data_IF_546644523699
#
_entry.id   IF_546644523699
#
_cell.length_a   1.000
_cell.length_b   1.000
_cell.length_c   1.000
_cell.angle_alpha   90.00
_cell.angle_beta   90.00
_cell.angle_gamma   90.00
#
_symmetry.space_group_name_H-M   'P 1'
#
loop_
_entity.id
_entity.type
_entity.pdbx_description
1 polymer ?
#
# COMPACT_ATOMS: atom_id res chain seq x y z
N UNK A 1 22.16 3.45 -16.24
CA UNK A 1 22.96 4.68 -16.16
C UNK A 1 22.21 5.31 -15.69
N UNK A 2 21.71 5.10 -14.76
CA UNK A 2 20.47 6.44 -14.21
C UNK A 2 20.99 7.46 -13.63
N UNK A 3 20.48 8.58 -14.15
CA UNK A 3 20.95 9.82 -13.81
C UNK A 3 19.89 10.57 -12.68
N UNK A 4 20.54 10.83 -11.42
CA UNK A 4 20.68 11.52 -10.24
C UNK A 4 19.41 12.61 -10.21
N UNK A 5 18.73 12.22 -9.78
CA UNK A 5 18.14 13.92 -9.45
C UNK A 5 19.65 15.00 -8.77
N UNK A 6 19.29 16.27 -9.48
CA UNK A 6 20.09 17.39 -8.65
C UNK A 6 19.29 17.92 -7.77
N UNK A 7 20.28 17.80 -6.61
CA UNK A 7 19.50 18.09 -5.69
C UNK A 7 19.60 19.86 -4.59
N UNK A 8 18.32 20.36 -4.50
CA UNK A 8 18.73 21.50 -4.28
C UNK A 8 18.17 20.88 -2.69
N UNK A 9 19.52 20.39 -1.96
CA UNK A 9 19.33 20.93 -0.84
C UNK A 9 20.49 19.89 -0.07
N UNK A 10 21.86 20.91 0.27
CA UNK A 10 23.07 20.58 0.51
C UNK A 10 22.65 19.70 1.76
N UNK A 11 22.73 18.84 1.97
CA UNK A 11 22.29 17.72 3.25
C UNK A 11 23.04 16.48 2.74
N UNK A 12 23.84 15.59 3.34
CA UNK A 12 24.08 13.76 2.81
C UNK A 12 23.40 13.04 2.60
N UNK A 13 21.94 13.14 2.31
CA UNK A 13 20.98 12.06 2.46
C UNK A 13 21.33 10.74 1.55
N UNK A 14 22.10 10.05 2.54
CA UNK A 14 22.43 8.51 2.70
C UNK A 14 20.82 7.50 2.22
N UNK A 15 20.67 7.20 1.08
CA UNK A 15 19.46 6.43 0.90
C UNK A 15 20.23 4.97 1.52
N UNK A 16 19.40 4.58 2.44
CA UNK A 16 19.65 3.49 3.33
C UNK A 16 19.83 2.21 3.03
N UNK A 17 18.69 1.82 2.12
CA UNK A 17 18.11 0.68 1.62
C UNK A 17 17.01 0.90 0.36
N UNK A 18 17.02 0.19 -0.82
CA UNK A 18 15.51 -0.05 -1.64
C UNK A 18 15.37 -0.80 -1.93
N UNK A 19 14.32 -1.30 -1.58
CA UNK A 19 13.67 -2.14 -1.23
C UNK A 19 12.09 -2.81 -2.71
N UNK A 20 12.37 -3.71 -3.30
CA UNK A 20 11.53 -3.73 -4.27
C UNK A 20 10.83 -4.63 -3.77
N UNK A 21 9.24 -3.96 -3.42
CA UNK A 21 8.05 -4.67 -2.73
C UNK A 21 7.08 -4.32 -3.71
N UNK A 22 6.34 -6.15 -4.02
CA UNK A 22 5.38 -6.07 -4.78
C UNK A 22 3.88 -6.02 -4.30
N UNK A 23 3.66 -4.07 -4.31
CA UNK A 23 2.48 -4.06 -3.53
C UNK A 23 1.09 -4.06 -5.01
N UNK A 24 0.26 -5.12 -4.73
CA UNK A 24 -0.75 -5.14 -5.71
C UNK A 24 -1.43 -3.38 -5.81
N UNK A 25 -1.15 -2.51 -4.75
CA UNK A 25 -1.61 -1.19 -5.38
C UNK A 25 -1.51 0.09 -4.14
N UNK A 26 -1.10 1.11 -4.94
CA UNK A 26 -1.07 2.21 -4.08
C UNK A 26 -2.17 3.10 -3.73
N UNK A 27 -2.28 3.60 -2.86
CA UNK A 27 -3.29 5.13 -2.32
C UNK A 27 -2.77 5.95 -1.76
N UNK A 28 -2.48 6.88 -2.36
CA UNK A 28 -1.92 8.14 -1.78
C UNK A 28 -3.37 8.71 -1.40
N UNK A 29 -3.31 9.74 -0.04
CA UNK A 29 -4.11 10.32 0.15
C UNK A 29 -3.24 11.95 0.46
N UNK A 30 -3.59 12.72 -0.01
CA UNK A 30 -2.49 14.00 -0.05
C UNK A 30 -2.56 14.55 1.70
N UNK A 31 -3.30 14.28 2.56
CA UNK A 31 -3.44 14.21 3.89
C UNK A 31 -2.44 13.26 4.91
N UNK A 32 -1.85 12.57 4.41
CA UNK A 32 -0.90 11.99 5.42
C UNK A 32 0.41 12.18 4.77
N UNK A 33 1.41 11.90 5.66
CA UNK A 33 3.00 12.32 5.71
C UNK A 33 3.46 10.94 5.32
N UNK A 34 2.81 9.76 6.33
CA UNK A 34 3.46 8.34 6.26
C UNK A 34 2.51 7.29 5.59
N UNK A 35 3.12 6.20 5.23
CA UNK A 35 2.70 5.05 4.54
C UNK A 35 2.40 4.08 5.27
N UNK A 36 1.23 3.22 5.42
CA UNK A 36 0.63 2.26 5.91
C UNK A 36 0.99 1.13 4.84
N UNK A 37 1.26 0.01 5.35
CA UNK A 37 1.20 -1.65 4.55
C UNK A 37 -0.07 -1.79 4.94
N UNK A 38 -0.98 -2.34 4.26
CA UNK A 38 -2.24 -3.19 4.29
C UNK A 38 -2.37 -4.66 4.04
N UNK A 39 -2.45 -5.43 4.45
CA UNK A 39 -3.01 -6.95 3.95
C UNK A 39 -4.47 -7.04 4.12
N UNK A 40 -5.12 -7.05 2.98
CA UNK A 40 -6.38 -7.66 2.88
C UNK A 40 -6.87 -9.17 2.17
N UNK A 41 -7.45 -9.54 2.90
CA UNK A 41 -7.76 -10.92 2.20
C UNK A 41 -9.28 -11.23 1.82
N UNK A 42 -8.82 -11.26 0.58
CA UNK A 42 -10.22 -11.76 -0.07
C UNK A 42 -11.02 -13.41 -0.06
N UNK A 43 -12.26 -13.22 0.32
CA UNK A 43 -12.85 -14.55 0.40
C UNK A 43 -13.51 -15.06 -0.76
N UNK A 44 -13.42 -15.56 -1.95
CA UNK A 44 -14.23 -16.11 -2.67
C UNK A 44 -14.71 -17.27 -3.19
N UNK A 45 -16.27 -17.50 -2.78
CA UNK A 45 -16.93 -18.76 -2.85
C UNK A 45 -16.42 -19.21 -4.36
N UNK A 46 -15.84 -20.43 -4.69
CA UNK A 46 -15.84 -21.12 -6.34
C UNK A 46 -16.90 -21.77 -5.85
N UNK A 47 -17.06 -22.05 -7.85
CA UNK A 47 -18.95 -22.09 -7.79
C UNK A 47 -18.78 -23.92 -7.45
N UNK A 48 -17.73 -24.84 -7.02
CA UNK A 48 -17.79 -26.17 -6.52
C UNK A 48 -18.03 -25.94 -4.96
N UNK A 49 -19.24 -26.50 -4.27
CA UNK A 49 -19.39 -26.43 -3.00
C UNK A 49 -18.11 -26.64 -2.47
N UNK A 50 -17.59 -25.78 -1.30
CA UNK A 50 -16.72 -26.01 -0.51
C UNK A 50 -15.30 -25.88 -0.33
N UNK A 51 -14.33 -24.91 -1.29
CA UNK A 51 -13.42 -24.64 -1.11
C UNK A 51 -13.75 -22.66 -1.33
N UNK A 52 -13.34 -22.18 -0.67
CA UNK A 52 -13.06 -20.77 0.04
C UNK A 52 -11.64 -20.80 -0.58
N UNK A 53 -11.46 -19.60 -1.54
CA UNK A 53 -10.50 -19.56 -2.25
C UNK A 53 -9.90 -18.09 -1.46
N UNK A 54 -8.69 -17.84 -0.95
CA UNK A 54 -8.58 -16.79 -0.16
C UNK A 54 -7.03 -16.42 -0.94
N UNK A 55 -7.32 -15.27 -1.09
CA UNK A 55 -6.43 -14.12 -1.99
C UNK A 55 -6.38 -12.83 -1.28
N UNK A 56 -4.56 -12.72 -1.03
CA UNK A 56 -3.91 -11.73 -0.50
C UNK A 56 -3.78 -10.90 -0.99
N UNK A 57 -4.53 -9.83 -1.17
CA UNK A 57 -3.75 -8.47 -1.57
C UNK A 57 -2.71 -7.83 -0.56
N UNK A 58 -1.71 -7.13 -1.34
CA UNK A 58 -0.32 -6.02 -0.07
C UNK A 58 -0.78 -5.03 -0.54
N UNK A 59 -1.50 -4.04 -0.05
CA UNK A 59 -1.79 -3.08 -0.66
C UNK A 59 -1.24 -1.65 -0.03
N UNK A 60 -0.89 -0.67 -0.29
CA UNK A 60 0.45 0.77 0.43
C UNK A 60 -0.51 1.64 0.31
N UNK A 61 -1.04 2.65 1.49
CA UNK A 61 -1.53 3.51 1.52
C UNK A 61 -0.88 4.76 2.76
N UNK A 62 -0.80 5.75 1.90
CA UNK A 62 -0.77 6.86 3.13
C UNK A 62 -1.82 7.71 3.70
N UNK A 63 -1.55 7.98 4.89
CA UNK A 63 -2.36 8.20 5.96
C UNK A 63 -1.81 9.29 6.93
N UNK A 64 -2.35 9.65 7.82
CA UNK A 64 -2.12 10.63 9.52
C UNK A 64 -2.20 9.27 9.94
N UNK A 65 -3.13 8.35 10.56
CA UNK A 65 -3.23 7.78 11.47
C UNK A 65 -4.04 6.32 11.08
N UNK A 66 -3.59 5.19 11.85
CA UNK A 66 -4.43 4.07 11.29
C UNK A 66 -5.51 4.06 11.08
N UNK A 67 -6.67 4.96 11.80
CA UNK A 67 -8.27 5.27 11.53
C UNK A 67 -8.49 5.96 10.48
N UNK A 68 -7.42 6.57 9.58
CA UNK A 68 -7.81 7.29 8.79
C UNK A 68 -7.36 6.87 7.40
N UNK A 69 -6.36 5.74 7.56
CA UNK A 69 -5.90 4.52 6.55
C UNK A 69 -7.12 3.22 6.83
N UNK A 70 -8.06 2.71 7.57
CA UNK A 70 -9.23 2.29 7.51
C UNK A 70 -10.31 2.84 6.57
N UNK A 71 -10.32 4.38 7.40
CA UNK A 71 -11.64 4.79 6.41
C UNK A 71 -11.33 4.63 5.18
N UNK A 72 -9.97 5.26 4.23
CA UNK A 72 -9.60 5.13 3.10
C UNK A 72 -9.41 3.65 2.12
N UNK A 73 -9.58 2.63 3.32
CA UNK A 73 -9.82 1.38 2.74
C UNK A 73 -11.00 1.01 2.71
N UNK A 74 -11.61 1.39 3.09
CA UNK A 74 -13.20 0.82 3.36
C UNK A 74 -14.08 1.65 2.41
N UNK A 75 -13.93 3.26 1.94
CA UNK A 75 -14.33 3.65 0.94
C UNK A 75 -13.55 3.09 -0.59
N UNK A 76 -12.23 2.89 -0.37
CA UNK A 76 -11.60 1.98 -1.79
C UNK A 76 -12.55 0.44 -2.05
N UNK A 77 -12.65 -0.41 -0.72
CA UNK A 77 -13.42 -1.34 -1.10
C UNK A 77 -14.97 -0.54 -1.42
N UNK A 78 -15.75 -0.15 -1.30
CA UNK A 78 -16.98 0.23 -1.05
C UNK A 78 -17.90 -0.27 -2.50
N UNK A 79 -16.59 0.30 -3.86
CA UNK A 79 -16.94 0.13 -4.93
C UNK A 79 -16.78 -1.77 -5.49
N UNK A 80 -16.26 -2.25 -4.44
CA UNK A 80 -16.21 -4.04 -4.66
C UNK A 80 -17.06 -4.73 -3.90
N UNK A 81 -17.99 -5.97 -4.89
CA UNK A 81 -18.64 -6.71 -4.55
C UNK A 81 -17.99 -7.47 -3.59
N UNK A 82 -17.01 -7.41 -3.23
CA UNK A 82 -16.28 -8.97 -2.83
C UNK A 82 -15.91 -8.56 -1.61
N UNK A 83 -16.18 -9.88 -0.78
CA UNK A 83 -16.12 -10.22 0.82
C UNK A 83 -14.54 -9.47 0.61
N UNK A 84 -13.98 -9.01 2.13
CA UNK A 84 -12.53 -8.82 2.54
C UNK A 84 -12.35 -8.67 3.72
N UNK A 85 -11.17 -8.92 4.24
CA UNK A 85 -10.87 -9.09 5.56
C UNK A 85 -9.60 -8.35 5.70
N UNK A 86 -9.40 -7.47 6.39
CA UNK A 86 -8.12 -6.59 7.17
C UNK A 86 -7.57 -7.62 7.81
N UNK A 87 -6.32 -7.87 7.65
CA UNK A 87 -6.12 -8.66 8.59
C UNK A 87 -4.57 -8.07 9.07
N UNK A 88 -3.58 -7.59 8.26
CA UNK A 88 -2.43 -6.35 9.25
C UNK A 88 -2.48 -5.11 8.20
N UNK A 89 -2.36 -4.19 9.37
CA UNK A 89 -2.14 -2.67 9.56
C UNK A 89 -0.50 -2.89 10.01
N UNK A 90 0.31 -1.58 9.20
CA UNK A 90 1.84 -1.76 9.60
C UNK A 90 2.40 -0.10 8.99
N UNK A 91 2.39 0.45 9.75
CA UNK A 91 3.23 1.84 9.15
C UNK A 91 4.66 0.94 9.26
N UNK A 92 5.10 2.05 7.83
CA UNK A 92 6.09 1.80 7.17
C UNK A 92 7.26 2.86 7.28
N UNK A 93 8.54 2.74 7.48
CA UNK A 93 9.38 3.62 7.33
C UNK A 93 9.35 3.92 5.70
N UNK A 94 8.55 4.15 4.89
CA UNK A 94 8.91 4.51 3.45
C UNK A 94 8.30 6.13 3.71
N UNK A 95 9.35 6.76 3.26
CA UNK A 95 9.21 8.44 3.14
C UNK A 95 8.62 8.67 1.70
N UNK A 96 8.91 8.06 0.78
CA UNK A 96 8.97 8.14 -0.56
C UNK A 96 8.50 7.14 -1.54
N UNK A 97 7.62 7.07 -2.64
CA UNK A 97 7.29 6.25 -3.68
C UNK A 97 7.67 6.77 -5.16
N UNK A 98 8.57 6.23 -6.03
CA UNK A 98 8.70 6.49 -6.84
C UNK A 98 8.38 5.50 -7.52
N UNK A 99 7.17 5.38 -8.61
CA UNK A 99 6.98 5.00 -9.56
C UNK A 99 7.45 4.81 -10.55
N UNK A 100 8.26 3.44 -11.30
CA UNK A 100 8.85 3.18 -12.68
C UNK A 100 7.98 3.73 -13.16
N UNK A 101 7.77 4.96 -13.87
CA UNK A 101 7.31 5.50 -14.82
C UNK A 101 8.37 6.51 -15.46
N UNK A 102 9.56 5.96 -15.90
CA UNK A 102 10.05 6.34 -17.16
C UNK A 102 11.75 5.53 -16.94
#
# INVERSE_FOLDING_TARGET
MIKFIEPFTSGEFTISDIKRCKFSEIIEDKSGDMYYKCILCFITLDEKPGKEKKTKNLILIQGSSVDDVIVSIKKYMNGSMSDYKITKIEETAIMDVCNEID
#
